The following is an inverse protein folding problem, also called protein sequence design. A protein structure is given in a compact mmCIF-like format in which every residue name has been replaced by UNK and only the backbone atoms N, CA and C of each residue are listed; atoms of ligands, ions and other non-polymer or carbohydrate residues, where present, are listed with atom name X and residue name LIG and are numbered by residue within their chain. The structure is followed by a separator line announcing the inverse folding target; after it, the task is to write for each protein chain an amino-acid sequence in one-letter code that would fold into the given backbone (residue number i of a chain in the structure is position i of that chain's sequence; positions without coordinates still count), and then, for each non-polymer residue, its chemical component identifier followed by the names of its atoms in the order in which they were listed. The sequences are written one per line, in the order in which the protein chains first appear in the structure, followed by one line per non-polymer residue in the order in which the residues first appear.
data_IF_724955798733
#
_entry.id   IF_724955798733
#
_cell.length_a   1.000
_cell.length_b   1.000
_cell.length_c   1.000
_cell.angle_alpha   90.00
_cell.angle_beta   90.00
_cell.angle_gamma   90.00
#
_symmetry.space_group_name_H-M   'P 1'
#
loop_
_entity.id
_entity.type
_entity.pdbx_description
1 polymer ?
#
# COMPACT_ATOMS: atom_id res chain seq x y z
N UNK A 1 -79.80 10.58 21.55
CA UNK A 1 -79.14 10.64 21.11
C UNK A 1 -77.94 11.33 21.18
N UNK A 2 -76.80 10.24 21.41
CA UNK A 2 -75.61 10.37 21.63
C UNK A 2 -74.36 9.89 20.79
N UNK A 3 -73.58 11.22 20.17
CA UNK A 3 -72.42 10.67 19.32
C UNK A 3 -71.21 10.47 20.06
N UNK A 4 -70.76 9.06 19.85
CA UNK A 4 -69.10 8.72 20.03
C UNK A 4 -68.07 8.62 19.04
N UNK A 5 -67.76 9.74 18.87
CA UNK A 5 -66.15 9.89 18.30
C UNK A 5 -65.09 9.21 18.77
N UNK A 6 -64.91 8.02 17.90
CA UNK A 6 -63.68 7.19 18.04
C UNK A 6 -62.30 8.05 17.16
N UNK A 7 -61.71 8.12 18.47
CA UNK A 7 -60.37 8.70 17.99
C UNK A 7 -59.67 8.03 17.80
N UNK A 8 -58.90 7.19 16.54
CA UNK A 8 -57.75 6.65 15.94
C UNK A 8 -56.19 6.93 16.35
N UNK A 9 -55.46 6.39 17.64
CA UNK A 9 -54.56 7.08 17.61
C UNK A 9 -53.51 6.07 16.67
N UNK A 10 -52.81 6.53 15.22
CA UNK A 10 -51.39 5.90 14.54
C UNK A 10 -50.43 5.85 15.01
N UNK A 11 -50.06 4.79 15.89
CA UNK A 11 -48.71 4.51 16.23
C UNK A 11 -47.76 4.26 14.89
N UNK A 12 -47.04 5.75 14.46
CA UNK A 12 -45.89 5.56 13.84
C UNK A 12 -44.63 4.36 14.65
N UNK A 13 -44.37 3.05 14.63
CA UNK A 13 -43.31 2.56 14.57
C UNK A 13 -41.82 3.30 13.67
N UNK A 14 -41.40 3.58 14.87
CA UNK A 14 -39.30 3.78 14.10
C UNK A 14 -39.03 2.97 13.99
N UNK A 15 -39.08 2.31 12.91
CA UNK A 15 -37.85 0.64 12.85
C UNK A 15 -36.51 1.18 12.78
N UNK A 16 -36.00 1.78 13.60
CA UNK A 16 -34.41 1.63 13.90
C UNK A 16 -33.79 0.27 13.22
N UNK A 17 -33.63 0.54 12.29
CA UNK A 17 -32.24 -0.73 11.87
C UNK A 17 -31.67 -0.93 12.68
N UNK A 18 -32.00 -2.50 13.11
CA UNK A 18 -30.90 -3.02 14.48
C UNK A 18 -29.36 -3.45 13.30
N UNK A 19 -28.60 -2.99 13.12
CA UNK A 19 -27.29 -3.18 12.76
C UNK A 19 -27.05 -4.80 13.52
N UNK A 20 -27.12 -5.70 12.41
CA UNK A 20 -26.26 -6.74 12.78
C UNK A 20 -25.31 -6.95 13.58
N UNK A 21 -25.31 -7.33 14.90
CA UNK A 21 -24.24 -7.00 16.11
C UNK A 21 -23.34 -8.56 15.15
N UNK A 22 -22.63 -7.94 14.23
CA UNK A 22 -21.36 -9.23 13.80
C UNK A 22 -20.19 -9.37 15.07
N UNK A 23 -19.68 -10.60 14.86
CA UNK A 23 -18.97 -10.25 16.36
C UNK A 23 -17.85 -9.60 16.93
N UNK A 24 -18.32 -8.98 17.60
CA UNK A 24 -17.67 -7.94 18.55
C UNK A 24 -16.65 -8.69 19.13
N UNK A 25 -16.50 -10.22 19.31
CA UNK A 25 -16.05 -11.00 20.27
C UNK A 25 -14.33 -10.65 20.34
N UNK A 26 -13.70 -10.87 18.84
CA UNK A 26 -12.34 -11.63 18.37
C UNK A 26 -11.33 -10.21 18.32
N UNK A 27 -11.83 -9.12 17.83
CA UNK A 27 -10.95 -7.98 17.57
C UNK A 27 -11.35 -7.13 18.16
N UNK A 28 -12.10 -6.50 19.43
CA UNK A 28 -12.45 -5.03 19.71
C UNK A 28 -11.36 -4.29 20.31
N UNK A 29 -10.02 -4.25 20.50
CA UNK A 29 -9.09 -3.77 20.41
C UNK A 29 -8.48 -3.35 18.77
N UNK A 30 -8.83 -3.50 17.65
CA UNK A 30 -9.11 -2.70 16.53
C UNK A 30 -9.85 -2.06 15.96
N UNK A 31 -11.14 -2.66 16.30
CA UNK A 31 -12.33 -2.14 16.04
C UNK A 31 -13.17 -0.92 16.95
N UNK A 32 -12.86 -1.09 18.09
CA UNK A 32 -13.49 0.14 19.06
C UNK A 32 -13.74 1.44 18.86
N UNK A 33 -14.50 1.89 19.48
CA UNK A 33 -14.22 3.48 18.93
C UNK A 33 -12.70 3.91 19.48
N UNK A 34 -12.48 5.21 18.25
CA UNK A 34 -11.14 5.95 18.48
C UNK A 34 -9.95 5.24 17.94
N UNK A 35 -10.46 3.98 16.78
CA UNK A 35 -9.50 3.42 16.09
C UNK A 35 -8.80 3.91 15.25
N UNK A 36 -9.37 5.20 15.11
CA UNK A 36 -9.30 6.42 13.67
C UNK A 36 -8.27 7.07 14.91
N UNK A 37 -8.22 7.61 15.88
CA UNK A 37 -7.45 8.33 16.80
C UNK A 37 -6.21 8.39 17.43
N UNK A 38 -6.32 6.65 17.27
CA UNK A 38 -4.50 5.77 17.39
C UNK A 38 -3.48 6.44 16.89
N UNK A 39 -2.27 6.10 17.91
CA UNK A 39 -0.98 6.70 16.37
C UNK A 39 -0.88 5.85 15.81
N UNK A 40 -0.23 5.04 14.77
CA UNK A 40 -0.07 4.07 14.06
C UNK A 40 0.88 3.40 14.07
N UNK A 41 1.62 2.93 15.20
CA UNK A 41 1.81 1.87 16.15
C UNK A 41 0.89 1.42 16.64
N UNK A 42 0.40 1.91 17.69
CA UNK A 42 -1.11 1.49 18.31
C UNK A 42 -1.98 1.00 17.67
N UNK A 43 -2.38 1.44 16.48
CA UNK A 43 -3.18 0.32 15.51
C UNK A 43 -3.26 -0.83 15.13
N UNK A 44 -1.87 -0.38 14.24
CA UNK A 44 -0.62 -1.76 13.97
C UNK A 44 -1.10 -2.47 15.04
N UNK A 45 -0.27 -2.68 16.56
CA UNK A 45 -0.17 -3.68 17.06
C UNK A 45 -1.93 -4.29 17.90
N UNK A 46 -2.54 -3.43 17.65
CA UNK A 46 -4.06 -3.39 18.63
C UNK A 46 -4.60 -4.35 17.21
N UNK A 47 -4.48 -4.34 15.87
CA UNK A 47 -4.51 -4.78 14.65
C UNK A 47 -4.00 -6.03 14.35
N UNK A 48 -3.22 -6.42 14.74
CA UNK A 48 -2.21 -7.29 13.99
C UNK A 48 -2.81 -9.10 14.39
N UNK A 49 -3.80 -9.00 14.90
CA UNK A 49 -4.28 -10.45 14.83
C UNK A 49 -5.63 -10.03 13.92
N UNK A 50 -6.11 -9.52 13.87
CA UNK A 50 -7.36 -9.13 13.07
C UNK A 50 -6.40 -9.44 11.04
N UNK A 51 -5.24 -8.95 11.32
CA UNK A 51 -4.37 -8.98 9.66
C UNK A 51 -3.94 -10.68 9.58
N UNK A 52 -3.68 -11.38 10.80
CA UNK A 52 -3.24 -12.14 10.61
C UNK A 52 -3.69 -13.59 10.84
N UNK A 53 -4.67 -13.37 11.80
CA UNK A 53 -5.50 -14.42 12.68
C UNK A 53 -7.35 -14.24 11.73
N UNK A 54 -7.41 -13.26 11.22
CA UNK A 54 -8.48 -12.92 10.67
C UNK A 54 -8.66 -13.49 9.16
N UNK A 55 -9.94 -13.96 8.86
CA UNK A 55 -10.12 -14.08 7.31
C UNK A 55 -10.47 -13.01 6.47
N UNK A 56 -10.91 -13.23 5.32
CA UNK A 56 -10.47 -12.68 4.16
C UNK A 56 -11.51 -10.89 4.19
N UNK A 57 -12.62 -11.18 4.51
CA UNK A 57 -13.38 -10.16 4.98
C UNK A 57 -13.01 -9.56 6.21
N UNK A 58 -12.63 -9.93 7.29
CA UNK A 58 -11.74 -9.22 8.32
C UNK A 58 -10.73 -8.11 7.46
N UNK A 59 -9.51 -9.29 6.94
CA UNK A 59 -8.64 -8.44 6.42
C UNK A 59 -9.11 -7.41 5.43
N UNK A 60 -9.63 -7.82 4.68
CA UNK A 60 -10.49 -6.27 4.06
C UNK A 60 -11.04 -5.45 4.81
N UNK A 61 -12.06 -5.23 5.89
CA UNK A 61 -12.55 -4.49 6.69
C UNK A 61 -11.13 -3.70 6.96
N UNK A 62 -9.79 -4.44 7.48
CA UNK A 62 -8.72 -3.78 7.96
C UNK A 62 -8.13 -3.17 6.89
N UNK A 63 -8.51 -3.70 6.07
CA UNK A 63 -7.81 -3.21 4.74
C UNK A 63 -8.52 -1.46 4.24
N UNK A 64 -10.04 -1.14 4.63
CA UNK A 64 -10.36 0.00 4.59
C UNK A 64 -10.52 0.70 5.71
N UNK A 65 -10.04 0.27 7.13
CA UNK A 65 -9.69 0.92 8.00
C UNK A 65 -8.07 1.71 7.62
N UNK A 66 -7.20 0.74 6.83
CA UNK A 66 -6.10 1.64 6.56
C UNK A 66 -5.98 2.82 5.79
N UNK A 67 -6.94 2.36 4.86
CA UNK A 67 -7.28 3.75 3.65
C UNK A 67 -7.54 4.31 4.32
N UNK A 68 -9.08 4.61 5.00
CA UNK A 68 -9.65 5.90 5.66
C UNK A 68 -8.52 6.40 6.70
N UNK A 69 -7.41 5.66 7.04
CA UNK A 69 -6.97 6.42 8.28
C UNK A 69 -5.64 7.29 7.20
N UNK A 70 -5.09 6.94 6.02
CA UNK A 70 -3.96 7.27 5.45
C UNK A 70 -4.80 8.75 4.71
N UNK A 71 -5.81 8.31 4.42
CA UNK A 71 -6.81 9.00 3.75
C UNK A 71 -7.24 10.58 4.34
N UNK A 72 -7.02 10.58 5.95
CA UNK A 72 -7.45 11.84 6.19
C UNK A 72 -7.50 12.74 5.91
N UNK A 73 -8.23 13.88 5.44
CA UNK A 73 -8.24 15.09 5.07
C UNK A 73 -7.11 16.70 5.90
N UNK A 74 -6.51 16.58 5.48
CA UNK A 74 -5.68 17.97 5.77
C UNK A 74 -5.90 19.44 4.71
N UNK A 75 -5.82 20.29 5.33
CA UNK A 75 -6.13 21.53 4.93
C UNK A 75 -4.98 21.74 3.58
N UNK A 76 -5.11 22.13 2.78
CA UNK A 76 -4.76 22.66 1.53
C UNK A 76 -4.80 24.02 1.28
N UNK A 77 -4.73 25.34 1.74
CA UNK A 77 -5.24 26.89 1.27
C UNK A 77 -4.73 27.42 0.61
N UNK A 78 -3.83 26.68 0.00
CA UNK A 78 -2.44 27.53 -1.41
C UNK A 78 -3.51 27.19 -2.23
N UNK A 79 -3.98 27.97 -3.44
CA UNK A 79 -4.87 28.51 -4.58
C UNK A 79 -6.19 27.64 -4.47
N UNK A 80 -6.96 27.56 -3.72
CA UNK A 80 -8.01 26.29 -3.78
C UNK A 80 -7.78 25.10 -3.59
N UNK A 81 -6.87 24.84 -2.59
CA UNK A 81 -6.12 22.72 -2.87
C UNK A 81 -6.30 22.19 -3.96
N UNK A 82 -4.95 20.80 -4.21
CA UNK A 82 -5.07 20.33 -5.26
C UNK A 82 -6.29 19.38 -5.71
N UNK A 83 -6.93 19.41 -4.53
CA UNK A 83 -8.49 18.57 -5.15
C UNK A 83 -9.18 19.54 -5.76
N UNK A 84 -9.09 20.55 -5.21
CA UNK A 84 -10.06 21.92 -5.59
C UNK A 84 -11.60 21.90 -4.05
N UNK A 85 -11.02 21.07 -3.17
CA UNK A 85 -12.13 21.22 -2.24
C UNK A 85 -11.50 21.88 -1.09
N UNK A 86 -9.88 22.41 -1.12
CA UNK A 86 -8.96 22.90 0.40
C UNK A 86 -8.33 21.68 0.82
N UNK A 87 -8.61 20.40 0.28
CA UNK A 87 -8.42 19.46 1.46
C UNK A 87 -7.66 18.59 0.50
N UNK A 88 -6.65 17.38 1.32
CA UNK A 88 -6.14 16.78 0.64
C UNK A 88 -5.53 15.79 1.35
N UNK A 89 -5.82 14.15 1.28
CA UNK A 89 -5.09 13.10 1.59
C UNK A 89 -3.92 13.45 2.77
N UNK A 90 -3.83 13.39 3.71
CA UNK A 90 -2.39 13.74 4.85
C UNK A 90 -1.44 13.00 4.11
N UNK A 91 -1.17 12.41 3.79
CA UNK A 91 -0.16 11.06 3.24
C UNK A 91 0.69 11.87 1.64
N UNK A 92 0.08 12.79 1.41
CA UNK A 92 0.52 14.30 0.44
C UNK A 92 1.27 14.87 1.05
N UNK A 93 1.25 14.90 2.47
CA UNK A 93 2.33 16.08 3.52
C UNK A 93 3.15 15.17 3.67
N UNK A 94 3.33 14.11 3.46
CA UNK A 94 4.68 12.77 3.98
C UNK A 94 6.13 12.78 2.90
N UNK A 95 6.68 12.74 3.77
CA UNK A 95 8.24 12.59 3.00
C UNK A 95 8.31 11.52 1.26
N UNK A 96 8.61 11.79 0.67
CA UNK A 96 8.95 11.07 -0.67
C UNK A 96 10.26 10.65 -0.74
N UNK A 97 10.45 9.67 -1.61
CA UNK A 97 12.30 9.17 -1.77
C UNK A 97 12.74 10.39 -1.94
N UNK A 98 12.94 11.35 -2.57
CA UNK A 98 13.95 12.04 -2.66
C UNK A 98 13.58 13.00 -1.41
N UNK A 99 12.93 13.44 -0.41
CA UNK A 99 12.89 13.90 0.57
C UNK A 99 13.82 12.85 1.89
N UNK A 100 13.46 11.56 1.48
CA UNK A 100 14.18 10.57 2.63
C UNK A 100 15.18 9.87 1.94
N UNK A 101 15.67 9.62 0.91
CA UNK A 101 17.22 9.07 -0.35
C UNK A 101 17.83 10.26 -0.09
N UNK A 102 19.58 10.51 0.10
CA UNK A 102 20.54 11.54 -0.31
C UNK A 102 20.06 12.48 -0.20
N UNK A 103 19.42 12.44 1.57
CA UNK A 103 19.41 13.57 2.54
C UNK A 103 20.17 13.19 3.74
N UNK A 104 20.70 13.86 4.56
CA UNK A 104 20.78 13.75 6.14
C UNK A 104 19.72 15.16 6.92
N UNK A 105 18.78 15.77 6.23
CA UNK A 105 18.43 16.88 6.61
C UNK A 105 16.96 16.26 7.28
N UNK A 106 16.48 16.69 8.66
CA UNK A 106 15.33 16.66 8.62
C UNK A 106 13.93 17.11 7.76
N UNK A 107 12.88 16.24 7.81
CA UNK A 107 11.65 16.16 6.77
C UNK A 107 10.69 17.22 8.40
N UNK A 108 10.52 18.14 7.63
CA UNK A 108 8.87 19.14 8.40
C UNK A 108 7.59 18.66 8.18
N UNK A 109 7.00 17.51 9.25
CA UNK A 109 5.72 17.03 8.99
C UNK A 109 4.71 17.82 9.21
N UNK A 110 5.04 19.01 9.28
CA UNK A 110 3.94 20.08 9.79
C UNK A 110 4.30 21.19 8.67
N UNK A 111 4.57 21.25 7.80
CA UNK A 111 4.94 21.58 6.25
C UNK A 111 3.38 21.51 5.62
N UNK A 112 3.06 22.95 4.63
CA UNK A 112 1.81 22.67 3.74
C UNK A 112 2.02 21.34 2.87
N UNK A 113 1.10 20.59 2.92
CA UNK A 113 0.91 19.78 1.42
C UNK A 113 2.17 20.26 0.44
N UNK A 114 2.80 18.92 -0.44
CA UNK A 114 4.20 19.39 -1.72
C UNK A 114 3.13 19.67 -2.73
N UNK A 115 3.63 20.85 -3.43
CA UNK A 115 2.07 21.48 -4.65
C UNK A 115 3.58 20.57 -6.20
N UNK A 116 4.80 19.94 -5.73
CA UNK A 116 5.20 19.52 -7.17
C UNK A 116 5.18 17.72 -6.73
N UNK A 117 4.32 17.18 -7.91
CA UNK A 117 4.51 15.68 -7.70
C UNK A 117 5.85 14.91 -8.10
N UNK A 118 6.67 14.34 -7.12
CA UNK A 118 7.76 13.63 -6.70
C UNK A 118 7.71 12.28 -7.97
N UNK A 119 7.81 11.98 -9.19
CA UNK A 119 7.90 11.12 -9.01
C UNK A 119 9.31 9.96 -8.80
N UNK A 120 9.12 9.08 -8.57
CA UNK A 120 10.14 7.65 -8.30
C UNK A 120 10.95 7.88 -9.17
N UNK A 121 11.90 8.17 -9.32
CA UNK A 121 13.15 8.35 -10.44
C UNK A 121 13.21 6.88 -10.99
N UNK A 122 13.15 5.92 -10.50
CA UNK A 122 13.40 4.58 -11.19
C UNK A 122 12.54 3.90 -11.38
N UNK A 123 11.71 3.69 -12.94
CA UNK A 123 10.95 2.93 -13.25
C UNK A 123 11.45 1.26 -13.16
N UNK A 124 10.41 0.84 -12.35
CA UNK A 124 10.91 -0.72 -12.43
C UNK A 124 11.01 -1.48 -13.55
N UNK A 125 10.22 -1.87 -14.80
CA UNK A 125 10.13 -1.56 -16.01
C UNK A 125 11.72 -1.74 -16.07
N UNK A 126 12.36 -0.81 -16.53
CA UNK A 126 13.74 -0.72 -16.66
C UNK A 126 14.90 -1.58 -16.27
N UNK A 127 14.19 -2.09 -14.73
CA UNK A 127 15.21 -3.05 -13.91
C UNK A 127 14.66 -3.87 -14.15
N UNK A 128 13.62 -4.09 -14.64
CA UNK A 128 13.24 -5.81 -15.19
C UNK A 128 13.84 -6.27 -16.51
N UNK A 129 14.50 -5.34 -16.97
CA UNK A 129 15.16 -5.46 -18.56
C UNK A 129 14.32 -5.80 -19.63
N UNK A 130 12.90 -5.00 -19.80
CA UNK A 130 12.00 -4.68 -20.14
C UNK A 130 12.26 -3.36 -21.31
N UNK A 131 11.93 -3.61 -22.69
CA UNK A 131 12.35 -2.23 -23.45
C UNK A 131 10.83 -1.57 -22.96
N UNK A 132 10.82 -0.66 -22.34
CA UNK A 132 9.89 0.47 -21.59
C UNK A 132 9.31 1.58 -23.49
N UNK A 133 8.70 0.48 -23.96
CA UNK A 133 7.77 0.89 -25.42
C UNK A 133 6.87 1.89 -24.76
N UNK A 134 8.09 3.12 -24.86
CA UNK A 134 7.46 4.64 -24.73
C UNK A 134 7.43 5.01 -23.14
N UNK A 135 7.44 6.24 -23.04
CA UNK A 135 7.48 7.03 -21.91
C UNK A 135 6.18 7.88 -22.29
N UNK A 136 4.91 7.57 -22.05
CA UNK A 136 4.30 8.09 -23.49
C UNK A 136 2.79 8.75 -22.46
N UNK A 137 2.77 8.19 -21.18
CA UNK A 137 1.38 8.00 -21.03
C UNK A 137 0.95 9.13 -19.60
N UNK A 138 2.33 9.62 -19.09
CA UNK A 138 2.16 10.67 -18.19
C UNK A 138 2.40 9.78 -16.59
N UNK A 139 2.38 8.51 -16.55
CA UNK A 139 2.16 8.00 -15.42
C UNK A 139 3.58 8.13 -14.14
N UNK A 140 3.40 8.39 -13.27
CA UNK A 140 3.97 8.48 -12.32
C UNK A 140 3.55 7.98 -11.19
N UNK A 141 4.79 7.53 -10.73
CA UNK A 141 4.65 6.53 -9.28
C UNK A 141 5.50 7.10 -8.05
N UNK A 142 4.85 7.35 -7.10
CA UNK A 142 5.54 8.18 -5.92
C UNK A 142 5.02 7.08 -4.64
N UNK A 143 6.80 7.14 -4.20
CA UNK A 143 6.76 6.69 -2.76
C UNK A 143 7.11 7.16 -1.96
N UNK A 144 5.73 7.41 -0.89
CA UNK A 144 5.45 7.98 0.58
C UNK A 144 5.58 7.23 1.67
N UNK A 145 6.12 7.61 2.80
CA UNK A 145 6.26 6.98 4.28
C UNK A 145 6.07 7.90 5.73
N UNK A 146 5.14 7.15 6.44
CA UNK A 146 5.02 7.74 7.47
C UNK A 146 5.94 8.37 8.64
N UNK A 147 5.57 9.05 9.90
CA UNK A 147 6.91 9.69 10.68
C UNK A 147 7.67 8.54 10.89
N UNK A 148 7.06 7.54 11.56
CA UNK A 148 7.51 6.34 12.58
C UNK A 148 9.12 6.25 11.45
N UNK A 149 8.44 5.58 10.13
CA UNK A 149 9.04 5.29 8.77
C UNK A 149 10.37 5.85 8.90
N UNK A 150 10.34 7.38 8.06
CA UNK A 150 11.22 8.13 8.38
C UNK A 150 12.48 8.53 9.05
N UNK A 151 11.65 8.48 10.16
CA UNK A 151 12.61 8.65 11.50
C UNK A 151 13.30 7.54 11.68
N UNK A 152 12.77 6.51 11.47
CA UNK A 152 13.76 5.18 11.63
C UNK A 152 15.07 5.04 10.72
N UNK A 153 14.73 5.61 9.63
CA UNK A 153 15.71 4.89 8.34
C UNK A 153 16.52 6.69 8.73
N UNK A 154 16.34 7.68 8.97
CA UNK A 154 17.13 8.93 9.24
C UNK A 154 18.38 8.44 10.59
N UNK A 155 17.53 7.50 11.62
CA UNK A 155 17.90 7.72 12.84
C UNK A 155 19.21 6.82 12.48
N UNK A 156 18.82 5.56 12.06
CA UNK A 156 19.65 3.92 11.67
C UNK A 156 20.64 4.07 10.26
N UNK A 157 21.25 5.54 10.03
CA UNK A 157 21.60 5.85 8.53
C UNK A 157 21.43 4.81 7.05
N UNK A 158 19.85 4.89 7.19
CA UNK A 158 19.44 3.70 5.93
C UNK A 158 19.04 4.23 4.52
N UNK A 159 19.44 6.06 4.72
CA UNK A 159 19.24 6.79 3.70
C UNK A 159 20.43 6.69 2.39
N UNK A 160 21.56 6.49 2.97
CA UNK A 160 22.74 6.65 2.26
C UNK A 160 23.52 4.82 1.77
N UNK A 161 24.01 4.54 0.45
CA UNK A 161 24.83 3.11 0.39
C UNK A 161 25.90 3.16 1.47
N UNK A 162 26.57 4.00 1.85
CA UNK A 162 27.43 4.17 2.69
C UNK A 162 27.26 4.02 4.59
N UNK A 163 26.27 4.36 4.54
CA UNK A 163 25.47 4.58 6.11
C UNK A 163 24.58 3.02 6.15
N UNK A 164 24.11 2.24 4.97
CA UNK A 164 24.19 1.32 5.04
C UNK A 164 24.73 0.30 5.16
N UNK A 165 25.71 0.41 4.61
CA UNK A 165 27.11 -0.24 4.75
C UNK A 165 27.18 -0.45 6.25
N UNK A 166 27.53 0.46 6.47
CA UNK A 166 27.98 1.12 8.25
C UNK A 166 27.20 0.25 9.21
N UNK A 167 25.87 0.20 8.90
CA UNK A 167 24.90 -0.19 9.61
C UNK A 167 24.85 -1.85 10.07
N UNK A 168 25.27 -2.50 8.74
CA UNK A 168 25.22 -3.36 8.59
C UNK A 168 26.74 -4.45 8.73
N UNK A 169 28.02 -3.30 9.03
CA UNK A 169 28.60 -3.63 10.06
C UNK A 169 28.70 -4.23 11.52
N UNK A 170 27.56 -3.83 11.87
CA UNK A 170 27.08 -3.78 13.46
C UNK A 170 25.55 -4.64 13.75
N UNK A 171 24.86 -4.81 12.68
CA UNK A 171 23.36 -5.53 12.62
C UNK A 171 23.61 -6.39 11.62
N UNK A 172 22.53 -7.62 11.42
CA UNK A 172 21.98 -8.56 11.08
C UNK A 172 20.82 -8.82 9.89
N UNK A 173 20.22 -7.49 10.19
CA UNK A 173 18.75 -7.19 9.86
C UNK A 173 18.19 -5.58 9.82
N UNK A 174 17.48 -5.33 9.39
CA UNK A 174 16.98 -4.21 9.39
C UNK A 174 15.47 -5.01 10.41
N UNK A 175 14.84 -4.47 11.14
CA UNK A 175 13.73 -4.48 11.45
C UNK A 175 12.72 -3.35 11.81
N UNK A 176 11.77 -2.67 10.63
CA UNK A 176 11.42 -1.96 10.87
C UNK A 176 10.33 -1.31 12.50
N UNK A 177 10.24 -0.51 12.98
CA UNK A 177 9.08 -0.63 14.00
C UNK A 177 7.64 -0.35 13.08
N UNK A 178 7.02 -1.47 14.46
CA UNK A 178 5.55 -1.68 14.42
C UNK A 178 4.80 -0.08 14.01
N UNK A 179 4.05 0.14 13.32
CA UNK A 179 3.16 1.40 12.58
C UNK A 179 3.70 1.90 11.72
N UNK A 180 5.48 1.03 11.12
CA UNK A 180 5.96 1.87 10.02
C UNK A 180 4.72 1.71 8.69
N UNK A 181 4.66 2.83 7.89
CA UNK A 181 3.75 2.49 7.06
C UNK A 181 4.69 3.44 5.86
N UNK A 182 4.54 2.21 4.55
CA UNK A 182 4.80 2.93 3.10
C UNK A 182 4.17 2.94 2.27
N UNK A 183 3.94 4.09 1.55
CA UNK A 183 2.76 4.06 0.51
C UNK A 183 3.28 4.05 -0.84
N UNK A 184 2.68 3.43 -1.69
CA UNK A 184 2.91 3.84 -3.43
C UNK A 184 1.79 4.11 -4.03
N UNK A 185 1.53 5.12 -4.44
CA UNK A 185 0.51 6.21 -5.28
C UNK A 185 1.10 6.05 -6.69
N UNK A 186 0.08 5.50 -7.65
CA UNK A 186 0.03 5.63 -9.35
C UNK A 186 -0.90 6.60 -9.79
N UNK A 187 -0.53 7.45 -10.11
CA UNK A 187 -0.81 8.54 -10.86
C UNK A 187 -0.79 8.72 -12.70
N UNK A 188 -1.87 9.06 -13.20
CA UNK A 188 -1.74 9.40 -14.43
C UNK A 188 -2.38 10.99 -15.19
N UNK A 189 -1.57 11.58 -16.15
CA UNK A 189 -1.45 12.65 -15.88
C UNK A 189 -2.79 13.13 -17.38
N UNK A 190 -3.55 14.42 -16.32
CA UNK A 190 -4.60 14.78 -17.64
C UNK A 190 -4.24 15.12 -18.84
N UNK A 191 -4.30 14.38 -20.09
CA UNK A 191 -4.04 15.25 -21.26
C UNK A 191 -5.10 14.73 -21.99
N UNK A 192 -4.92 15.40 -23.07
CA UNK A 192 -6.25 14.97 -24.16
C UNK A 192 -6.52 13.84 -24.86
N UNK A 193 -5.16 12.70 -24.70
CA UNK A 193 -4.86 11.60 -24.88
C UNK A 193 -4.85 10.76 -23.92
N UNK A 194 -5.81 11.34 -22.48
CA UNK A 194 -5.57 10.57 -21.59
C UNK A 194 -6.47 11.23 -20.44
N UNK A 195 -7.61 11.48 -20.77
CA UNK A 195 -8.96 12.46 -19.82
C UNK A 195 -9.20 11.33 -18.91
N UNK A 196 -9.32 12.23 -17.90
CA UNK A 196 -10.07 12.04 -16.55
C UNK A 196 -11.06 10.88 -16.69
N UNK A 197 -11.42 9.74 -16.34
CA UNK A 197 -12.48 8.96 -16.12
C UNK A 197 -13.68 9.15 -14.87
N UNK A 198 -14.65 8.82 -15.65
CA UNK A 198 -15.77 9.33 -14.53
C UNK A 198 -15.34 8.80 -12.90
N UNK A 199 -15.77 10.10 -12.29
CA UNK A 199 -15.82 9.48 -10.54
C UNK A 199 -13.99 9.36 -10.29
N UNK A 200 -12.84 9.54 -10.74
CA UNK A 200 -11.57 9.16 -10.24
C UNK A 200 -11.02 10.45 -9.77
N UNK A 201 -10.71 10.99 -9.20
CA UNK A 201 -10.00 11.66 -8.10
C UNK A 201 -9.10 12.21 -8.86
N UNK A 202 -9.15 13.92 -8.73
CA UNK A 202 -7.92 14.84 -9.76
C UNK A 202 -7.45 15.32 -9.12
N UNK A 203 -5.92 15.79 -9.22
CA UNK A 203 -5.15 17.04 -8.07
C UNK A 203 -4.91 17.76 -8.97
N UNK A 204 -4.14 18.86 -9.17
CA UNK A 204 -3.57 19.75 -9.79
C UNK A 204 -2.19 20.41 -8.86
N UNK A 205 -1.06 19.75 -9.21
CA UNK A 205 -0.44 20.02 -9.00
C UNK A 205 0.63 21.02 -9.48
N UNK A 206 1.74 21.49 -9.21
CA UNK A 206 1.84 22.54 -10.18
C UNK A 206 2.58 22.24 -11.78
N UNK A 207 3.27 20.89 -11.99
CA UNK A 207 3.05 20.22 -12.96
C UNK A 207 2.18 19.76 -13.79
N UNK A 208 0.97 19.91 -13.48
CA UNK A 208 -0.30 19.24 -14.22
C UNK A 208 -1.24 19.07 -13.27
N UNK A 209 -2.16 18.66 -13.81
CA UNK A 209 -3.49 17.93 -13.25
C UNK A 209 -3.23 16.56 -13.63
N UNK A 210 -3.27 15.35 -12.26
CA UNK A 210 -3.17 14.23 -12.37
C UNK A 210 -4.62 13.74 -12.02
N UNK A 211 -4.92 12.20 -12.40
CA UNK A 211 -5.87 11.71 -11.71
C UNK A 211 -5.07 10.55 -11.06
N UNK A 212 -5.68 10.21 -10.04
CA UNK A 212 -5.75 9.02 -9.18
C UNK A 212 -5.97 7.51 -9.56
N UNK A 213 -4.83 6.78 -9.85
CA UNK A 213 -4.81 5.29 -10.37
C UNK A 213 -5.25 4.50 -9.01
N UNK A 214 -4.77 4.86 -8.31
CA UNK A 214 -4.74 3.62 -6.88
C UNK A 214 -3.77 3.66 -6.20
N UNK A 215 -3.59 2.85 -5.29
CA UNK A 215 -2.57 2.88 -3.93
C UNK A 215 -1.97 1.62 -3.25
N UNK A 216 -1.02 1.31 -3.06
CA UNK A 216 -0.39 0.76 -2.52
C UNK A 216 0.09 0.80 -0.74
N UNK A 217 -0.67 0.27 0.11
CA UNK A 217 -0.22 0.34 1.69
C UNK A 217 0.11 -0.78 2.08
N UNK A 218 1.29 -0.59 2.88
CA UNK A 218 2.24 -1.25 3.55
C UNK A 218 2.62 -1.30 5.07
N UNK A 219 2.27 -1.73 6.09
CA UNK A 219 2.02 -1.55 7.19
C UNK A 219 3.18 -2.67 7.94
N UNK A 220 3.64 -2.11 8.96
CA UNK A 220 4.40 -2.62 10.16
C UNK A 220 3.78 -3.62 11.14
N UNK A 221 2.99 -4.80 11.19
CA UNK A 221 1.78 -4.93 11.93
C UNK A 221 3.25 -5.53 13.69
N UNK A 222 3.90 -6.56 13.06
CA UNK A 222 4.26 -7.00 14.49
C UNK A 222 6.30 -7.13 14.02
N UNK A 223 6.58 -7.09 15.04
CA UNK A 223 8.19 -8.10 14.66
C UNK A 223 8.43 -9.20 14.40
N UNK A 224 9.39 -10.22 13.45
CA UNK A 224 9.20 -11.35 13.54
C UNK A 224 10.19 -11.81 14.72
N UNK A 225 9.84 -12.84 15.14
CA UNK A 225 10.96 -13.64 16.53
C UNK A 225 11.68 -13.52 15.84
N UNK A 226 12.21 -14.41 14.93
CA UNK A 226 13.64 -14.35 13.87
C UNK A 226 13.79 -13.17 12.72
N UNK A 227 13.55 -11.76 12.57
CA UNK A 227 13.70 -10.75 11.37
C UNK A 227 15.24 -11.34 10.49
N UNK A 228 15.56 -11.87 10.73
CA UNK A 228 16.56 -12.23 9.57
C UNK A 228 16.46 -13.25 9.05
N UNK A 229 15.09 -14.05 9.69
CA UNK A 229 14.56 -14.48 8.24
C UNK A 229 13.76 -14.41 7.30
N UNK A 230 13.27 -13.03 7.16
CA UNK A 230 12.44 -12.56 6.76
C UNK A 230 11.75 -13.02 5.19
N UNK A 231 13.45 -13.67 4.66
CA UNK A 231 13.09 -14.05 2.94
C UNK A 231 12.19 -15.15 2.99
N UNK A 232 12.55 -16.36 3.86
CA UNK A 232 11.90 -17.40 4.27
C UNK A 232 10.64 -17.79 4.76
N UNK A 233 10.52 -16.95 5.42
CA UNK A 233 9.33 -17.33 6.86
C UNK A 233 8.30 -16.94 5.99
N UNK A 234 6.98 -17.79 6.56
CA UNK A 234 5.55 -17.51 6.34
C UNK A 234 4.75 -16.84 7.51
N UNK A 235 5.18 -16.28 8.52
CA UNK A 235 4.86 -15.72 9.66
C UNK A 235 5.46 -14.18 9.46
N UNK A 236 3.96 -13.78 9.27
CA UNK A 236 3.33 -12.66 9.17
C UNK A 236 3.85 -11.79 10.03
N UNK A 237 4.60 -10.44 9.01
CA UNK A 237 4.91 -8.96 9.51
C UNK A 237 4.23 -7.71 8.98
N UNK A 238 4.46 -8.05 7.87
CA UNK A 238 3.77 -6.78 7.59
C UNK A 238 2.46 -7.39 7.01
N UNK A 239 1.42 -6.18 6.88
CA UNK A 239 0.19 -5.99 6.36
C UNK A 239 0.30 -5.16 4.65
N UNK A 240 -0.14 -5.95 3.97
CA UNK A 240 -0.04 -5.25 2.59
C UNK A 240 -1.36 -5.06 1.88
N UNK A 241 -1.88 -3.87 1.52
CA UNK A 241 -3.22 -4.01 0.41
C UNK A 241 -3.31 -3.11 -0.54
N UNK A 242 -3.28 -2.99 -1.98
CA UNK A 242 -3.28 -2.23 -3.14
C UNK A 242 -5.25 -1.88 -3.39
N UNK A 243 -5.19 -0.29 -3.18
CA UNK A 243 -6.44 0.14 -3.52
C UNK A 243 -6.42 0.71 -4.97
N UNK A 244 -7.49 0.06 -5.81
CA UNK A 244 -7.21 0.93 -7.51
C UNK A 244 -9.05 1.60 -7.70
N UNK A 245 -8.63 2.57 -8.53
CA UNK A 245 -10.02 2.90 -8.89
C UNK A 245 -10.58 2.11 -9.59
N UNK A 246 -12.39 1.91 -9.66
CA UNK A 246 -13.21 0.71 -10.07
C UNK A 246 -13.00 0.12 -11.38
N UNK A 247 -13.16 1.71 -11.70
CA UNK A 247 -13.52 1.54 -13.26
C UNK A 247 -12.36 1.51 -14.15
N UNK A 248 -10.60 1.21 -13.72
CA UNK A 248 -9.70 1.13 -14.73
C UNK A 248 -9.84 -0.01 -15.28
N UNK A 249 -9.18 0.22 -16.62
CA UNK A 249 -8.71 -0.65 -17.24
C UNK A 249 -8.61 -2.33 -17.07
N UNK A 250 -9.80 -2.95 -17.48
CA UNK A 250 -9.56 -4.23 -17.05
C UNK A 250 -9.14 -4.72 -15.54
N UNK A 251 -9.46 -3.94 -14.45
CA UNK A 251 -9.45 -4.09 -13.09
C UNK A 251 -10.42 -4.87 -12.53
N UNK A 252 -11.71 -5.06 -12.98
CA UNK A 252 -12.78 -6.41 -13.00
C UNK A 252 -11.87 -7.29 -13.47
N UNK A 253 -11.65 -7.58 -14.38
CA UNK A 253 -11.17 -9.02 -14.43
C UNK A 253 -10.02 -9.59 -13.68
N UNK A 254 -9.04 -8.74 -13.30
CA UNK A 254 -7.90 -8.82 -12.41
C UNK A 254 -8.67 -9.42 -11.15
N UNK A 255 -9.48 -8.69 -10.53
CA UNK A 255 -10.30 -9.39 -8.98
C UNK A 255 -10.80 -10.47 -9.30
N UNK A 256 -11.62 -10.54 -10.36
CA UNK A 256 -12.35 -11.44 -10.77
C UNK A 256 -11.85 -12.96 -10.72
N UNK A 257 -10.91 -12.96 -11.49
CA UNK A 257 -9.99 -14.25 -11.89
C UNK A 257 -8.65 -14.27 -11.80
N UNK A 258 -8.05 -13.04 -11.39
CA UNK A 258 -6.45 -13.39 -11.20
C UNK A 258 -5.89 -12.98 -9.55
N UNK A 259 -7.26 -12.50 -8.87
CA UNK A 259 -6.84 -12.31 -7.48
C UNK A 259 -7.15 -13.29 -6.07
N UNK A 260 -6.69 -13.85 -5.30
CA UNK A 260 -7.18 -14.51 -4.25
C UNK A 260 -7.09 -14.53 -3.13
N UNK A 261 -6.62 -13.37 -3.00
CA UNK A 261 -7.34 -12.63 -1.28
C UNK A 261 -8.00 -11.78 -1.40
N UNK A 262 -8.79 -11.60 -1.76
CA UNK A 262 -10.13 -10.39 -2.08
C UNK A 262 -11.17 -10.98 -1.24
N UNK A 263 -11.69 -10.58 -0.39
CA UNK A 263 -13.77 -10.74 0.15
C UNK A 263 -13.87 -9.35 -0.04
N UNK A 264 -15.00 -8.95 -1.35
CA UNK A 264 -15.47 -7.96 -1.28
C UNK A 264 -16.51 -7.60 0.32
N UNK A 265 -16.50 -6.39 0.12
CA UNK A 265 -17.03 -6.06 1.88
C UNK A 265 -19.00 -5.33 0.97
N UNK A 266 -19.51 -5.55 1.89
CA UNK A 266 -21.25 -4.87 1.79
C UNK A 266 -20.61 -3.04 1.39
N UNK A 267 -21.54 -2.27 0.39
CA UNK A 267 -21.18 -1.24 0.50
C UNK A 267 -21.59 -0.39 1.94
N UNK A 268 -22.35 -0.50 2.73
CA UNK A 268 -23.12 -0.41 3.75
C UNK A 268 -21.88 -0.24 4.65
N UNK A 269 -21.13 -1.50 5.15
CA UNK A 269 -19.88 -1.31 5.64
C UNK A 269 -18.81 -0.37 5.06
N UNK A 270 -18.35 -0.12 4.82
CA UNK A 270 -17.44 0.60 3.35
C UNK A 270 -18.01 2.27 3.44
N UNK A 271 -19.32 2.27 3.26
CA UNK A 271 -19.69 3.91 3.76
C UNK A 271 -20.03 4.26 5.32
N UNK A 272 -19.77 2.72 6.03
CA UNK A 272 -19.68 3.52 7.49
C UNK A 272 -18.28 3.50 7.85
N UNK A 273 -17.29 2.74 7.15
CA UNK A 273 -15.79 3.12 7.70
C UNK A 273 -15.88 4.87 6.99
N UNK A 274 -16.38 4.92 6.20
CA UNK A 274 -15.76 6.36 5.39
C UNK A 274 -16.04 7.18 6.04
N UNK A 275 -17.85 7.32 6.23
CA UNK A 275 -18.13 8.43 6.85
C UNK A 275 -17.64 8.49 8.94
N UNK A 276 -17.17 7.32 9.36
CA UNK A 276 -16.61 7.39 10.63
C UNK A 276 -15.02 8.43 10.63
N UNK A 277 -14.31 8.47 9.23
CA UNK A 277 -13.18 8.95 9.01
C UNK A 277 -13.62 10.37 8.25
N UNK A 278 -14.63 10.72 8.53
CA UNK A 278 -15.27 12.34 7.65
C UNK A 278 -14.94 11.99 6.53
N UNK A 279 -15.05 11.00 5.61
CA UNK A 279 -14.21 10.91 3.94
C UNK A 279 -15.21 10.50 2.82
N UNK A 280 -16.86 10.58 3.80
CA UNK A 280 -18.39 10.56 2.93
C UNK A 280 -17.96 11.36 2.32
N UNK A 281 -18.31 11.38 0.74
CA UNK A 281 -18.60 12.18 -0.79
C UNK A 281 -17.02 12.32 -0.74
N UNK A 282 -16.13 12.17 -0.21
CA UNK A 282 -14.91 12.84 -1.32
C UNK A 282 -15.01 12.31 -2.86
N UNK A 283 -15.28 11.18 -2.63
CA UNK A 283 -14.81 9.98 -4.08
C UNK A 283 -13.86 8.90 -3.83
N UNK A 284 -13.92 8.85 -2.53
CA UNK A 284 -12.90 7.62 -1.90
C UNK A 284 -13.83 6.11 -2.38
N UNK A 285 -15.08 6.11 -2.43
CA UNK A 285 -15.85 5.36 -2.86
C UNK A 285 -16.05 4.66 -4.20
N UNK A 286 -15.34 5.62 -5.20
CA UNK A 286 -14.84 5.04 -6.36
C UNK A 286 -13.30 4.10 -6.54
N UNK A 287 -12.57 3.89 -5.36
CA UNK A 287 -11.65 2.88 -5.54
C UNK A 287 -12.26 1.74 -4.61
N UNK A 288 -11.38 0.56 -5.03
CA UNK A 288 -11.98 -0.92 -3.86
C UNK A 288 -10.35 -1.89 -3.46
N UNK A 289 -10.33 -2.25 -2.53
CA UNK A 289 -9.01 -3.30 -2.75
C UNK A 289 -8.92 -4.27 -3.86
N UNK A 290 -8.20 -4.43 -4.10
CA UNK A 290 -7.55 -5.27 -5.00
C UNK A 290 -7.83 -6.99 -4.36
N UNK A 291 -7.06 -6.86 -2.79
CA UNK A 291 -6.58 -7.72 -1.98
C UNK A 291 -5.76 -7.33 -1.09
N UNK A 292 -5.52 -8.26 0.19
CA UNK A 292 -4.65 -8.11 1.11
C UNK A 292 -3.48 -9.57 0.78
N UNK A 293 -2.68 -9.20 1.41
CA UNK A 293 -1.26 -10.09 1.51
C UNK A 293 -0.56 -9.75 2.82
N UNK A 294 0.29 -10.67 3.65
CA UNK A 294 0.59 -10.93 4.67
C UNK A 294 1.63 -11.64 4.85
N UNK A 295 1.98 -12.75 3.88
CA UNK A 295 2.91 -13.69 3.37
C UNK A 295 2.86 -14.18 2.15
N UNK A 296 3.62 -15.54 2.35
CA UNK A 296 4.47 -15.22 0.58
C UNK A 296 3.46 -16.55 -0.25
N UNK A 297 2.77 -17.28 0.69
CA UNK A 297 1.65 -18.10 0.06
C UNK A 297 0.00 -18.59 1.27
N UNK A 298 -0.81 -18.81 0.23
CA UNK A 298 -2.01 -18.15 0.41
C UNK A 298 -2.50 -19.28 2.13
N UNK A 299 -1.77 -20.15 2.48
CA UNK A 299 -2.23 -21.18 3.73
C UNK A 299 -0.79 -20.94 4.45
N UNK A 300 0.23 -20.23 3.94
CA UNK A 300 1.30 -20.57 4.70
C UNK A 300 2.29 -21.54 4.65
N UNK A 301 1.62 -22.38 3.14
CA UNK A 301 2.23 -24.34 3.41
C UNK A 301 3.45 -23.54 2.42
N UNK A 302 3.61 -23.01 1.43
CA UNK A 302 4.68 -22.98 0.19
C UNK A 302 3.80 -23.30 -0.95
N UNK A 303 2.73 -23.76 -1.12
CA UNK A 303 1.89 -24.58 -2.27
C UNK A 303 1.45 -23.51 -3.42
N UNK A 304 0.82 -22.87 -2.67
CA UNK A 304 0.35 -21.13 -3.52
C UNK A 304 0.53 -20.11 -3.43
N UNK A 305 1.33 -19.06 -4.34
CA UNK A 305 1.62 -17.92 -4.06
C UNK A 305 0.25 -17.07 -4.10
N UNK A 306 0.66 -16.07 -3.03
CA UNK A 306 -0.30 -14.90 -2.89
C UNK A 306 -0.28 -14.18 -4.36
N UNK A 307 -0.82 -13.64 -4.95
CA UNK A 307 -1.44 -12.69 -5.97
C UNK A 307 -1.68 -11.75 -5.63
N UNK A 308 -1.33 -10.38 -5.23
CA UNK A 308 -1.67 -9.34 -4.90
C UNK A 308 -1.22 -8.05 -6.63
N UNK A 309 -2.13 -7.96 -7.39
CA UNK A 309 -1.94 -7.25 -8.61
C UNK A 309 -2.49 -5.82 -8.64
N UNK A 310 -1.69 -4.81 -9.23
CA UNK A 310 -2.35 -3.62 -10.08
C UNK A 310 -2.56 -3.27 -11.33
N UNK A 311 -3.28 -2.79 -11.94
CA UNK A 311 -3.47 -2.90 -13.32
C UNK A 311 -2.62 -2.10 -13.94
N UNK A 312 -2.48 -0.81 -13.44
CA UNK A 312 -1.18 -0.11 -13.64
C UNK A 312 0.16 0.01 -12.96
N UNK A 313 0.09 -0.24 -11.53
CA UNK A 313 0.82 0.14 -10.79
C UNK A 313 2.20 -1.14 -11.00
N UNK A 314 1.71 -2.67 -11.61
CA UNK A 314 1.78 -3.36 -11.58
C UNK A 314 2.16 -4.26 -13.23
N UNK A 315 2.33 -3.46 -14.08
CA UNK A 315 2.01 -3.86 -15.25
C UNK A 315 2.78 -4.17 -15.72
N UNK A 316 4.04 -4.33 -15.28
CA UNK A 316 5.31 -5.11 -15.82
C UNK A 316 5.14 -6.44 -15.17
N UNK A 317 4.43 -7.42 -14.40
CA UNK A 317 4.24 -7.93 -13.97
C UNK A 317 2.69 -8.97 -14.29
N UNK A 318 2.42 -8.09 -14.75
CA UNK A 318 0.91 -9.20 -16.20
C UNK A 318 1.20 -9.71 -17.51
N UNK A 319 1.04 -10.96 -17.66
CA UNK A 319 1.04 -11.85 -18.48
C UNK A 319 -0.26 -12.27 -19.20
N UNK A 320 0.22 -13.09 -20.44
CA UNK A 320 1.04 -12.69 -21.71
C UNK A 320 1.73 -11.60 -22.07
N UNK A 321 0.52 -9.86 -22.30
CA UNK A 321 0.52 -9.06 -22.78
C UNK A 321 0.71 -8.05 -21.99
N UNK A 322 2.07 -7.63 -21.06
CA UNK A 322 1.34 -6.27 -20.06
C UNK A 322 1.06 -4.93 -20.00
N UNK A 323 0.79 -4.89 -21.59
CA UNK A 323 0.07 -3.18 -22.16
C UNK A 323 -1.76 -3.42 -21.74
N UNK A 324 -2.14 -5.02 -21.35
CA UNK A 324 -3.44 -4.59 -21.56
C UNK A 324 -3.90 -6.00 -20.39
N UNK A 325 -4.38 -5.04 -19.45
CA UNK A 325 -4.99 -5.93 -18.25
C UNK A 325 -6.11 -7.15 -18.47
N UNK A 326 -7.16 -6.48 -19.21
CA UNK A 326 -8.43 -7.19 -19.88
C UNK A 326 -7.59 -8.64 -20.02
N UNK A 327 -6.48 -9.10 -20.41
CA UNK A 327 -6.02 -9.99 -21.09
C UNK A 327 -4.89 -10.96 -20.93
N UNK A 328 -4.94 -10.50 -19.42
CA UNK A 328 -3.65 -11.12 -18.29
C UNK A 328 -4.18 -11.98 -17.86
N UNK A 329 -3.91 -13.54 -17.84
CA UNK A 329 -3.90 -15.11 -17.72
C UNK A 329 -3.32 -15.24 -16.23
N UNK A 330 -2.31 -14.60 -15.31
CA UNK A 330 -1.72 -14.74 -14.32
C UNK A 330 -0.56 -13.31 -14.28
N UNK A 331 -0.31 -13.19 -13.18
CA UNK A 331 1.17 -12.45 -12.71
C UNK A 331 2.67 -13.25 -12.32
N UNK A 332 3.51 -12.83 -12.97
CA UNK A 332 4.62 -13.22 -13.32
C UNK A 332 5.55 -12.97 -11.58
N UNK A 333 4.96 -11.68 -10.72
CA UNK A 333 5.10 -11.15 -9.41
C UNK A 333 4.42 -11.24 -8.34
N UNK A 334 4.40 -11.10 -7.20
CA UNK A 334 4.02 -11.12 -5.90
C UNK A 334 4.36 -10.20 -5.00
N UNK A 335 3.80 -9.06 -4.60
CA UNK A 335 4.01 -7.60 -3.79
C UNK A 335 5.39 -8.17 -3.01
N UNK A 336 5.00 -9.19 -1.86
CA UNK A 336 5.60 -9.27 -0.71
C UNK A 336 7.03 -10.31 -1.24
N UNK A 337 7.11 -11.53 -2.11
CA UNK A 337 8.24 -12.07 -2.66
C UNK A 337 9.21 -11.06 -3.15
N UNK A 338 8.47 -9.83 -4.53
CA UNK A 338 9.66 -8.81 -4.70
C UNK A 338 9.85 -7.92 -3.84
N UNK A 339 9.61 -7.78 -2.55
CA UNK A 339 9.77 -6.78 -1.83
C UNK A 339 11.23 -7.75 -1.09
N UNK A 340 10.47 -8.86 -0.27
CA UNK A 340 11.45 -9.25 0.31
C UNK A 340 12.92 -9.52 0.00
N UNK A 341 13.38 -9.38 -1.11
CA UNK A 341 14.72 -9.30 -2.01
C UNK A 341 15.08 -7.85 -1.74
N UNK A 342 14.31 -7.09 -1.34
CA UNK A 342 15.04 -5.99 -0.44
C UNK A 342 16.03 -6.58 0.64
N UNK A 343 17.34 -6.58 0.25
CA UNK A 343 18.83 -6.83 0.63
C UNK A 343 19.81 -6.80 0.78
N UNK A 344 21.05 -6.51 1.55
CA UNK A 344 22.35 -5.83 0.92
C UNK A 344 23.22 -7.35 2.02
N UNK A 345 24.15 -7.26 0.94
CA UNK A 345 25.47 -8.33 1.07
C UNK A 345 26.75 -7.01 1.92
N UNK A 346 26.92 -6.83 3.19
CA UNK A 346 28.15 -6.66 3.64
C UNK A 346 29.12 -6.74 3.42
N UNK A 347 29.69 -7.90 3.01
CA UNK A 347 30.55 -8.68 2.28
C UNK A 347 30.96 -7.68 0.76
N UNK A 348 30.13 -7.84 -0.29
CA UNK A 348 30.66 -7.39 -1.21
C UNK A 348 30.09 -5.95 -1.27
N UNK A 349 29.37 -5.52 -0.59
CA UNK A 349 28.97 -4.45 -0.75
C UNK A 349 27.80 -3.84 -2.05
N UNK A 350 27.00 -4.91 -1.55
CA UNK A 350 26.11 -4.86 -2.82
C UNK A 350 24.47 -4.89 -2.34
N UNK A 351 23.91 -4.15 -2.90
CA UNK A 351 22.23 -5.09 -2.97
C UNK A 351 21.85 -5.77 -3.80
N UNK A 352 20.51 -6.40 -3.35
CA UNK A 352 20.09 -7.84 -4.28
C UNK A 352 19.69 -7.19 -5.53
N UNK A 353 20.32 -7.90 -6.89
CA UNK A 353 19.37 -7.41 -8.06
C UNK A 353 17.52 -7.41 -8.04
N UNK A 354 17.14 -6.57 -9.01
CA UNK A 354 15.81 -6.21 -9.14
C UNK A 354 15.46 -7.99 -9.51
N UNK A 355 13.95 -8.17 -8.95
CA UNK A 355 13.58 -9.81 -8.94
C UNK A 355 12.47 -9.50 -9.06
N UNK A 356 11.82 -10.26 -9.64
CA UNK A 356 9.95 -10.62 -9.67
C UNK A 356 9.73 -12.15 -9.49
N UNK A 357 9.94 -12.38 -8.02
CA UNK A 357 9.39 -13.86 -7.59
C UNK A 357 8.40 -13.67 -7.59
N UNK A 358 7.36 -15.24 -7.66
CA UNK A 358 6.06 -15.45 -6.83
C UNK A 358 6.31 -16.55 -5.69
N UNK A 359 5.58 -16.90 -4.72
CA UNK A 359 5.76 -17.53 -3.73
C UNK A 359 7.20 -17.27 -2.22
N UNK A 360 7.20 -18.41 -2.08
CA UNK A 360 7.75 -18.39 -1.14
C UNK A 360 9.80 -18.45 -1.31
N UNK A 361 10.36 -17.89 -1.01
CA UNK A 361 11.86 -17.99 -1.09
C UNK A 361 12.75 -18.95 -0.49
N UNK A 362 13.62 -19.31 -0.98
CA UNK A 362 14.52 -19.90 -0.53
C UNK A 362 16.40 -19.40 -0.60
N UNK A 363 17.33 -19.91 -0.02
CA UNK A 363 18.34 -19.78 0.10
C UNK A 363 19.12 -19.40 -1.37
N UNK A 364 18.99 -20.38 -2.26
CA UNK A 364 19.25 -20.45 -3.81
C UNK A 364 18.45 -19.95 -4.57
N UNK A 365 17.63 -18.54 -4.12
CA UNK A 365 16.95 -18.09 -5.03
C UNK A 365 18.38 -17.13 -5.71
N UNK A 366 18.33 -16.78 -7.03
CA UNK A 366 19.54 -16.20 -7.46
C UNK A 366 18.68 -14.81 -8.56
N UNK A 367 19.29 -14.35 -8.66
CA UNK A 367 18.97 -13.43 -10.09
C UNK A 367 20.56 -12.89 -10.47
N UNK A 368 20.48 -12.47 -12.22
CA UNK A 368 21.45 -12.04 -12.66
C UNK A 368 21.85 -10.26 -12.42
N UNK A 369 23.04 -9.93 -12.05
CA UNK A 369 23.06 -8.33 -12.12
C UNK A 369 23.26 -8.01 -13.34
N UNK A 370 23.13 -6.22 -13.17
CA UNK A 370 23.56 -5.42 -14.61
C UNK A 370 24.99 -6.11 -15.26
N UNK A 371 25.88 -6.62 -14.48
CA UNK A 371 27.44 -7.13 -15.10
C UNK A 371 26.88 -8.60 -15.80
N UNK A 372 25.76 -8.85 -15.70
CA UNK A 372 25.70 -10.95 -15.56
C UNK A 372 26.28 -11.43 -14.68
N UNK A 373 26.46 -10.72 -13.49
CA UNK A 373 27.13 -11.63 -12.48
C UNK A 373 25.40 -12.60 -11.60
N UNK A 374 25.40 -13.97 -11.11
CA UNK A 374 24.53 -14.56 -10.71
C UNK A 374 24.74 -14.41 -9.25
N UNK A 375 23.79 -13.32 -8.25
CA UNK A 375 23.76 -13.51 -7.31
C UNK A 375 22.87 -14.80 -6.45
N UNK A 376 23.08 -15.04 -4.97
CA UNK A 376 21.78 -15.82 -4.70
C UNK A 376 22.26 -15.36 -3.74
N UNK A 377 20.10 -15.60 -3.19
CA UNK A 377 19.87 -14.69 -2.01
C UNK A 377 21.13 -15.28 -0.23
N UNK A 378 21.21 -16.71 -0.57
CA UNK A 378 21.97 -17.29 0.47
C UNK A 378 23.28 -16.44 0.90
N UNK A 379 24.04 -16.11 -0.55
CA UNK A 379 25.03 -15.65 -0.25
C UNK A 379 25.67 -14.70 0.63
N UNK A 380 25.18 -14.54 1.87
CA UNK A 380 25.46 -12.87 2.91
C UNK A 380 24.35 -11.94 2.63
N UNK A 381 23.28 -12.29 1.78
CA UNK A 381 22.41 -11.05 1.96
C UNK A 381 21.74 -10.79 2.69
N UNK A 382 21.67 -9.52 3.65
CA UNK A 382 20.78 -9.71 5.08
C UNK A 382 19.69 -8.82 4.60
N UNK A 383 18.21 -9.25 5.19
CA UNK A 383 17.24 -8.32 4.83
C UNK A 383 16.96 -7.03 5.54
N UNK A 384 16.44 -5.93 4.30
CA UNK A 384 16.15 -4.92 4.70
C UNK A 384 14.51 -4.75 5.27
N UNK A 385 13.94 -5.81 5.27
CA UNK A 385 12.35 -5.41 6.06
C UNK A 385 11.24 -5.18 5.28
N UNK A 386 11.17 -5.90 3.86
CA UNK A 386 10.39 -5.13 2.81
C UNK A 386 10.88 -3.60 2.20
N UNK A 387 11.83 -2.87 3.00
CA UNK A 387 12.00 -1.36 2.58
C UNK A 387 12.90 -1.15 1.58
N UNK A 388 11.93 -1.57 0.05
CA UNK A 388 12.32 -1.24 -1.31
C UNK A 388 13.27 -0.32 -1.41
N UNK A 389 12.88 0.60 -1.05
CA UNK A 389 13.33 2.02 -1.67
C UNK A 389 14.96 2.20 -0.80
N UNK A 390 14.93 1.68 0.10
CA UNK A 390 16.75 1.99 0.78
C UNK A 390 17.49 0.83 -0.64
N UNK A 391 17.01 -0.23 -1.04
CA UNK A 391 17.79 -0.70 -2.26
C UNK A 391 17.95 0.13 -3.52
N UNK A 392 16.66 0.81 -3.22
CA UNK A 392 16.70 1.43 -5.20
C UNK A 392 17.39 2.97 -5.12
N UNK A 393 16.90 3.35 -3.69
CA UNK A 393 16.94 5.15 -3.96
C UNK A 393 18.27 5.58 -3.19
N UNK A 394 18.95 4.97 -2.26
CA UNK A 394 20.30 5.11 -1.48
C UNK A 394 21.50 4.88 -2.68
N UNK A 395 21.72 6.19 -2.84
CA UNK A 395 23.00 6.67 -4.19
C UNK A 395 24.25 5.86 -3.03
#
# INVERSE_FOLDING_TARGET
MTRSTKLMLTATFIAVPALTAFGQGSYGTCTDEGWLTKSDAAFAADCAAMAFDGGLEERQSLAWMFFARVNQLIEDADNGGMSGSGHVPEWMAWPTDPDTFGTTKPFDFEAAPRSDLRPSAEKKDIEAGRVATADPDGANEEVTRNKISYDYLVQRGLTTKLDVAAYFAQNDYVDMPVGTIELKASWLQVTEGSPVPDGALTFKFDTGEYWWRGLHIMVKMQSLANPGDTFYTEDPSWFWTTFEFSDNPGVAHVRDTLITQRAELPEAEIAAILSEADLAGFGFDSYAPNGTQIRFTVDGTGDTPVILGHTDMEDFAGSPNTAQPQYWTGFEASCHSCHATAAYNPQTRAFFPFSVPTGALHSGYNMTDKTGEVRYLGQGYKPLDFMWPIAFQTR
#
